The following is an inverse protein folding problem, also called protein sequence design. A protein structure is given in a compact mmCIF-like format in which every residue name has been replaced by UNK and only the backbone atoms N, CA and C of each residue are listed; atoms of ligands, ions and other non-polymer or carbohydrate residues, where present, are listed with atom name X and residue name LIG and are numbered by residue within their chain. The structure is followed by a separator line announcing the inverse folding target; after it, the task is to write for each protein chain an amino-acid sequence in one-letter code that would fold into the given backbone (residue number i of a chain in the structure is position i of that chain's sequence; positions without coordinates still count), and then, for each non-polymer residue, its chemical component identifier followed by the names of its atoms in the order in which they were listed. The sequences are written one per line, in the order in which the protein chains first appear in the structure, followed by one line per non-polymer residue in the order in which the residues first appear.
data_IF_059375591497
#
_entry.id   IF_059375591497
#
_cell.length_a   1.000
_cell.length_b   1.000
_cell.length_c   1.000
_cell.angle_alpha   90.00
_cell.angle_beta   90.00
_cell.angle_gamma   90.00
#
_symmetry.space_group_name_H-M   'P 1'
#
loop_
_entity.id
_entity.type
_entity.pdbx_description
1 polymer ?
#
# COMPACT_ATOMS: atom_id res chain seq x y z
N UNK A 1 37.67 19.85 6.66
CA UNK A 1 37.39 20.21 6.08
C UNK A 1 37.32 21.57 6.31
N UNK A 2 37.97 22.33 5.08
CA UNK A 2 38.94 23.80 4.77
C UNK A 2 37.46 24.62 5.22
N UNK A 3 37.91 26.26 5.32
CA UNK A 3 36.78 26.91 5.58
C UNK A 3 35.64 27.37 3.98
N UNK A 4 36.51 27.52 3.15
CA UNK A 4 36.26 27.49 1.79
C UNK A 4 34.77 26.43 1.39
N UNK A 5 35.17 25.03 1.80
CA UNK A 5 34.17 23.32 1.53
C UNK A 5 33.03 24.13 2.51
N UNK A 6 33.40 24.05 3.84
CA UNK A 6 31.66 24.26 4.45
C UNK A 6 31.01 25.52 4.02
N UNK A 7 31.83 26.73 3.11
CA UNK A 7 30.90 27.74 3.03
C UNK A 7 30.30 27.36 1.13
N UNK A 8 30.78 26.86 0.27
CA UNK A 8 30.10 25.88 -0.83
C UNK A 8 28.87 24.72 -0.09
N UNK A 9 29.07 23.61 0.92
CA UNK A 9 28.31 23.05 1.35
C UNK A 9 27.10 23.37 2.03
N UNK A 10 27.56 24.77 3.11
CA UNK A 10 26.05 25.97 3.12
C UNK A 10 25.37 26.33 2.46
N UNK A 11 26.10 27.03 1.28
CA UNK A 11 24.91 27.35 0.33
C UNK A 11 24.54 26.37 -0.87
N UNK A 12 24.65 25.33 -0.73
CA UNK A 12 24.35 24.00 -1.35
C UNK A 12 22.89 23.76 -0.84
N UNK A 13 23.23 23.45 0.82
CA UNK A 13 21.95 23.13 1.42
C UNK A 13 20.88 23.96 1.67
N UNK A 14 21.92 25.49 1.79
CA UNK A 14 20.36 26.03 1.12
C UNK A 14 19.37 26.42 0.53
N UNK A 15 20.60 26.50 -0.73
CA UNK A 15 19.50 26.04 -2.26
C UNK A 15 18.46 24.94 -1.96
N UNK A 16 19.23 23.78 -1.89
CA UNK A 16 17.83 22.54 -1.70
C UNK A 16 16.80 22.63 -0.37
N UNK A 17 16.67 23.40 0.81
CA UNK A 17 16.01 23.74 1.50
C UNK A 17 15.17 24.72 1.19
N UNK A 18 15.58 25.64 -0.03
CA UNK A 18 14.83 26.75 -0.37
C UNK A 18 14.06 26.34 -1.62
N UNK A 19 14.40 25.37 -2.40
CA UNK A 19 13.90 24.48 -3.66
C UNK A 19 12.41 23.44 -2.72
N UNK A 20 13.05 23.24 -1.69
CA UNK A 20 12.51 21.86 -1.06
C UNK A 20 10.98 22.59 -0.37
N UNK A 21 10.88 23.89 0.52
CA UNK A 21 9.92 24.74 0.46
C UNK A 21 9.24 25.44 -0.89
N UNK A 22 9.65 25.30 -1.67
CA UNK A 22 8.85 26.17 -2.97
C UNK A 22 8.15 24.93 -3.55
N UNK A 23 8.83 23.35 -3.89
CA UNK A 23 8.27 22.81 -4.74
C UNK A 23 6.62 22.19 -4.08
N UNK A 24 6.43 22.63 -2.35
CA UNK A 24 5.08 21.87 -1.64
C UNK A 24 4.54 23.14 -1.72
N UNK A 25 4.67 24.26 -2.49
CA UNK A 25 3.93 25.55 -2.12
C UNK A 25 2.62 25.62 -2.77
N UNK A 26 1.61 25.10 -1.96
CA UNK A 26 0.15 24.74 -2.44
C UNK A 26 -0.54 26.17 -2.89
N UNK A 27 -0.19 27.78 -2.59
CA UNK A 27 -0.69 28.79 -2.93
C UNK A 27 -0.03 29.24 -3.64
N UNK A 28 1.56 28.90 -3.88
CA UNK A 28 2.75 29.80 -4.22
C UNK A 28 2.18 29.44 -5.92
N UNK A 29 2.74 30.76 -6.70
CA UNK A 29 2.78 30.69 -8.07
C UNK A 29 3.35 29.18 -8.70
N UNK A 30 2.30 28.45 -10.04
CA UNK A 30 3.44 27.36 -10.23
C UNK A 30 4.95 27.41 -10.98
N UNK A 31 5.12 28.78 -11.21
CA UNK A 31 6.40 28.67 -11.89
C UNK A 31 7.86 28.75 -10.58
N UNK A 32 7.02 29.03 -8.99
CA UNK A 32 8.22 28.64 -8.49
C UNK A 32 8.37 26.75 -7.84
N UNK A 33 7.39 26.16 -8.24
CA UNK A 33 7.37 24.91 -8.32
C UNK A 33 8.22 24.31 -9.68
N UNK A 34 7.97 24.64 -10.30
CA UNK A 34 8.46 24.57 -11.79
C UNK A 34 10.12 24.62 -11.85
N UNK A 35 10.62 25.92 -11.27
CA UNK A 35 11.72 26.14 -11.35
C UNK A 35 12.07 25.29 -9.77
N UNK A 36 11.95 24.63 -9.05
CA UNK A 36 12.15 23.73 -8.07
C UNK A 36 12.58 22.30 -8.64
N UNK A 37 11.53 22.19 -9.85
CA UNK A 37 11.30 20.84 -10.19
C UNK A 37 12.52 20.91 -10.87
N UNK A 38 13.18 21.90 -11.91
CA UNK A 38 14.24 21.86 -12.95
C UNK A 38 15.10 22.18 -11.60
N UNK A 39 15.09 22.73 -10.75
CA UNK A 39 16.71 22.74 -9.97
C UNK A 39 16.98 21.26 -9.29
N UNK A 40 16.10 19.97 -8.99
CA UNK A 40 16.08 18.91 -8.59
C UNK A 40 16.49 17.66 -9.49
N UNK A 41 15.84 18.30 -10.57
CA UNK A 41 16.56 17.54 -12.37
C UNK A 41 17.69 17.73 -12.19
N UNK A 42 18.23 18.90 -11.99
CA UNK A 42 19.60 19.54 -12.58
C UNK A 42 20.34 18.75 -11.57
N UNK A 43 19.97 18.80 -10.29
CA UNK A 43 21.10 18.74 -9.02
C UNK A 43 21.81 16.87 -9.28
N UNK A 44 20.35 16.25 -9.53
CA UNK A 44 20.26 14.51 -9.58
C UNK A 44 20.75 13.90 -8.54
N UNK A 45 20.82 12.46 -8.52
CA UNK A 45 21.54 11.91 -7.36
C UNK A 45 20.75 11.51 -6.73
N UNK A 46 20.80 11.43 -5.08
CA UNK A 46 19.71 11.43 -3.82
C UNK A 46 19.28 12.78 -3.61
N UNK A 47 20.15 13.69 -3.45
CA UNK A 47 19.20 15.30 -3.12
C UNK A 47 18.27 15.43 -4.11
N UNK A 48 18.59 15.36 -5.36
CA UNK A 48 17.51 15.19 -6.52
C UNK A 48 16.21 14.63 -6.76
N UNK A 49 16.66 13.09 -6.36
CA UNK A 49 15.35 12.36 -6.55
C UNK A 49 14.59 12.51 -5.12
N UNK A 50 15.09 13.08 -3.73
CA UNK A 50 14.06 13.07 -3.14
C UNK A 50 13.72 14.60 -2.98
N UNK A 51 14.33 15.53 -3.42
CA UNK A 51 13.54 16.63 -3.82
C UNK A 51 12.09 16.75 -4.73
N UNK A 52 12.40 15.91 -5.56
CA UNK A 52 11.62 15.98 -6.95
C UNK A 52 10.41 15.46 -6.24
N UNK A 53 10.53 13.98 -5.48
CA UNK A 53 9.52 12.88 -4.54
C UNK A 53 9.00 14.51 -3.59
N UNK A 54 8.91 15.26 -2.90
CA UNK A 54 8.38 15.97 -2.57
C UNK A 54 7.68 16.62 -2.70
N UNK A 55 7.28 16.90 -4.90
CA UNK A 55 5.98 17.50 -5.01
C UNK A 55 5.06 16.32 -5.01
N UNK A 56 5.12 15.29 -3.98
CA UNK A 56 3.65 14.09 -4.41
C UNK A 56 2.80 14.81 -3.13
N UNK A 57 3.80 15.55 -2.07
CA UNK A 57 3.62 15.28 -0.87
C UNK A 57 1.88 16.27 -0.53
N UNK A 58 2.02 17.01 -1.74
CA UNK A 58 0.69 18.01 -1.74
C UNK A 58 -0.26 18.50 -2.92
N UNK A 59 -1.44 18.32 -2.61
CA UNK A 59 -1.93 18.79 -3.99
C UNK A 59 -2.22 20.16 -3.86
N UNK A 60 -2.19 20.83 -5.60
CA UNK A 60 -2.34 21.96 -5.77
C UNK A 60 -3.71 22.43 -6.57
N UNK A 61 -4.36 23.57 -6.42
CA UNK A 61 -5.32 24.14 -7.29
C UNK A 61 -5.09 24.88 -8.49
N UNK A 62 -5.81 24.93 -9.67
CA UNK A 62 -6.64 23.20 -9.92
C UNK A 62 -5.38 22.48 -9.97
N UNK A 63 -6.92 21.25 -10.36
CA UNK A 63 -6.11 19.99 -10.42
C UNK A 63 -5.45 19.57 -11.05
N UNK A 64 -6.14 19.78 -12.51
CA UNK A 64 -5.26 19.41 -13.26
C UNK A 64 -4.18 19.91 -13.96
N UNK A 65 -3.30 21.10 -13.53
CA UNK A 65 -2.25 21.09 -13.51
C UNK A 65 -1.44 20.85 -12.24
N UNK A 66 -2.00 20.34 -10.95
CA UNK A 66 -1.31 19.43 -9.87
C UNK A 66 -0.77 18.25 -10.74
N UNK A 67 -1.82 17.30 -11.60
CA UNK A 67 -1.34 16.69 -12.22
C UNK A 67 -0.49 16.29 -13.01
N UNK A 68 -0.82 17.74 -14.18
CA UNK A 68 0.97 17.76 -14.90
C UNK A 68 2.18 17.83 -14.36
N UNK A 69 1.93 18.64 -12.97
CA UNK A 69 3.09 18.64 -12.49
C UNK A 69 3.89 17.47 -11.92
N UNK A 70 2.93 16.48 -10.98
CA UNK A 70 3.20 15.24 -11.05
C UNK A 70 3.70 14.12 -12.09
N UNK A 71 2.82 14.78 -13.31
CA UNK A 71 3.10 13.79 -14.16
C UNK A 71 4.46 13.37 -14.54
N UNK A 72 5.13 14.98 -15.11
CA UNK A 72 6.29 15.81 -14.89
C UNK A 72 7.30 14.99 -14.05
N UNK A 73 6.99 15.15 -12.71
CA UNK A 73 7.82 14.66 -11.97
C UNK A 73 8.41 12.87 -11.79
N UNK A 74 6.81 12.84 -12.25
CA UNK A 74 7.10 11.00 -12.59
C UNK A 74 7.92 10.55 -13.80
N UNK A 75 7.79 11.08 -14.57
CA UNK A 75 8.48 11.07 -16.05
C UNK A 75 10.22 11.09 -15.82
N UNK A 76 10.39 12.55 -15.30
CA UNK A 76 11.63 12.70 -14.68
C UNK A 76 12.46 11.32 -13.87
N UNK A 77 11.47 11.24 -12.58
CA UNK A 77 12.12 9.98 -11.86
C UNK A 77 12.32 8.51 -12.46
N UNK A 78 11.23 8.07 -13.87
CA UNK A 78 11.54 7.47 -14.19
C UNK A 78 12.78 6.83 -15.45
N UNK A 79 12.96 7.96 -15.95
CA UNK A 79 14.46 8.57 -16.58
C UNK A 79 15.60 8.20 -16.49
N UNK A 80 15.73 8.51 -14.61
CA UNK A 80 16.59 7.89 -13.35
C UNK A 80 16.65 6.42 -13.34
N UNK A 81 15.76 5.72 -13.91
CA UNK A 81 16.25 4.06 -13.59
C UNK A 81 16.22 3.56 -12.11
N UNK A 82 16.88 3.00 -11.99
CA UNK A 82 16.59 2.11 -10.51
C UNK A 82 17.46 2.90 -9.48
N UNK A 83 18.35 3.69 -9.97
CA UNK A 83 18.81 4.73 -9.10
C UNK A 83 17.94 5.55 -7.60
N UNK A 84 16.81 5.74 -8.41
CA UNK A 84 16.02 6.50 -7.74
C UNK A 84 15.14 5.55 -6.13
N UNK A 85 15.01 4.38 -6.11
CA UNK A 85 14.61 3.46 -5.70
C UNK A 85 15.37 3.70 -3.98
N UNK A 86 16.16 4.42 -3.62
CA UNK A 86 17.24 4.80 -2.12
C UNK A 86 16.03 5.60 -1.58
N UNK A 87 15.62 6.78 -2.40
CA UNK A 87 14.91 8.07 -2.59
C UNK A 87 13.68 7.43 -2.11
N UNK A 88 13.03 6.64 -2.77
CA UNK A 88 11.66 5.97 -2.53
C UNK A 88 11.79 5.78 -1.55
N UNK A 89 12.44 4.43 -0.98
CA UNK A 89 12.63 3.93 0.28
C UNK A 89 12.43 4.89 1.80
N UNK A 90 13.29 5.82 1.31
CA UNK A 90 13.57 6.78 2.52
C UNK A 90 11.92 7.63 2.52
N UNK A 91 11.40 7.72 1.06
CA UNK A 91 9.88 8.73 1.11
C UNK A 91 9.08 7.80 1.60
N UNK A 92 8.85 6.10 1.67
CA UNK A 92 7.92 5.37 1.96
C UNK A 92 8.24 5.30 3.55
N UNK A 93 9.40 5.44 4.18
CA UNK A 93 9.43 5.30 5.61
C UNK A 93 9.94 6.31 6.66
N UNK A 94 9.49 7.35 6.07
CA UNK A 94 9.68 9.14 6.12
C UNK A 94 9.00 9.11 7.48
N UNK A 95 9.03 10.10 8.75
CA UNK A 95 8.67 9.86 10.20
C UNK A 95 6.80 10.73 9.90
N UNK A 96 6.88 10.93 9.03
CA UNK A 96 5.15 11.63 8.65
C UNK A 96 5.12 11.30 7.69
N UNK A 97 5.08 9.71 7.67
CA UNK A 97 4.61 8.87 6.52
C UNK A 97 3.41 8.68 6.82
N UNK A 98 2.51 8.73 7.81
CA UNK A 98 1.04 8.59 7.90
C UNK A 98 0.45 9.34 7.16
N UNK A 99 0.57 10.93 6.83
CA UNK A 99 0.18 11.83 6.41
C UNK A 99 0.45 12.28 5.01
N UNK A 100 1.57 11.32 4.37
CA UNK A 100 1.94 11.62 2.96
C UNK A 100 1.65 10.76 2.28
N UNK A 101 1.36 11.19 1.29
CA UNK A 101 0.54 10.09 -0.06
C UNK A 101 1.85 9.08 -0.60
N UNK A 102 1.67 8.25 -1.26
CA UNK A 102 2.50 7.23 -1.46
C UNK A 102 2.19 6.59 -3.03
N UNK A 103 0.84 6.56 -3.30
CA UNK A 103 0.74 6.77 -4.84
C UNK A 103 1.91 6.75 -5.89
N UNK A 104 1.88 8.10 -5.69
CA UNK A 104 3.15 8.45 -6.82
C UNK A 104 4.67 7.72 -6.64
N UNK A 105 4.87 7.67 -5.70
CA UNK A 105 6.28 7.10 -5.48
C UNK A 105 5.94 5.90 -5.28
N UNK A 106 4.67 4.97 -5.81
CA UNK A 106 4.69 3.47 -5.63
C UNK A 106 4.79 3.18 -7.24
N UNK A 107 4.03 4.31 -7.59
CA UNK A 107 3.60 4.15 -9.53
C UNK A 107 5.20 4.19 -10.15
N UNK A 108 6.46 5.06 -9.48
CA UNK A 108 7.23 5.41 -10.51
C UNK A 108 8.59 4.06 -9.43
N UNK A 109 8.20 3.61 -8.10
CA UNK A 109 8.93 2.32 -7.97
C UNK A 109 8.63 1.09 -8.76
N UNK A 110 7.15 1.10 -9.46
CA UNK A 110 6.88 0.12 -10.39
C UNK A 110 7.30 0.16 -11.98
N UNK A 111 7.39 1.34 -12.27
CA UNK A 111 8.19 1.23 -13.35
C UNK A 111 9.64 1.38 -13.85
N UNK A 112 10.51 1.41 -12.44
CA UNK A 112 11.64 1.53 -12.45
C UNK A 112 12.33 0.28 -12.23
N UNK A 113 11.93 -0.75 -10.76
CA UNK A 113 12.28 -1.41 -10.03
C UNK A 113 12.10 -2.85 -11.16
N UNK A 114 13.11 -4.12 -10.49
CA UNK A 114 12.61 -5.41 -10.91
C UNK A 114 11.56 -5.50 -9.72
N UNK A 115 10.65 -7.00 -10.17
CA UNK A 115 9.70 -7.80 -9.12
C UNK A 115 10.52 -7.48 -7.83
N UNK A 116 11.66 -7.82 -7.59
CA UNK A 116 12.70 -8.11 -6.23
C UNK A 116 12.94 -7.20 -5.90
N UNK A 117 13.16 -6.52 -6.32
CA UNK A 117 13.22 -4.67 -5.79
C UNK A 117 12.07 -4.20 -5.25
N UNK A 118 11.12 -4.13 -6.16
CA UNK A 118 9.79 -3.49 -5.56
C UNK A 118 9.14 -4.42 -4.59
N UNK A 119 9.27 -6.07 -4.57
CA UNK A 119 8.89 -6.48 -3.48
C UNK A 119 9.42 -6.17 -2.08
N UNK A 120 11.18 -6.04 -1.84
CA UNK A 120 11.48 -6.24 -0.84
C UNK A 120 11.42 -4.62 -0.61
N UNK A 121 11.38 -3.39 -1.18
CA UNK A 121 10.71 -2.20 -0.44
C UNK A 121 9.53 -1.95 -0.30
N UNK A 122 8.42 -2.72 -0.55
CA UNK A 122 7.15 -2.80 0.10
C UNK A 122 6.81 -3.78 1.48
N UNK A 123 7.75 -4.95 1.17
CA UNK A 123 7.75 -5.82 2.11
C UNK A 123 8.71 -5.32 3.47
N UNK A 124 9.80 -4.35 3.48
CA UNK A 124 10.40 -3.81 4.21
C UNK A 124 9.56 -2.81 5.02
N UNK A 125 8.66 -2.16 3.96
CA UNK A 125 8.09 -0.72 4.70
C UNK A 125 6.87 -1.53 5.93
N UNK A 126 6.04 -2.77 4.99
CA UNK A 126 4.94 -3.29 5.94
C UNK A 126 5.83 -3.97 7.35
N UNK A 127 6.77 -4.42 7.28
CA UNK A 127 7.17 -4.70 8.30
C UNK A 127 7.95 -3.61 9.17
N UNK A 128 7.63 -2.80 8.67
CA UNK A 128 8.13 -1.63 9.66
C UNK A 128 6.47 -1.14 10.32
N UNK A 129 5.76 -1.26 9.83
CA UNK A 129 4.81 -0.34 9.96
C UNK A 129 3.69 -1.46 11.26
N UNK A 130 4.19 -2.82 11.08
CA UNK A 130 3.97 -3.94 11.71
C UNK A 130 1.87 -3.63 11.70
N UNK A 131 1.66 -4.55 12.61
CA UNK A 131 -0.01 -5.02 12.87
C UNK A 131 -0.47 -4.33 13.48
N UNK A 132 -0.06 -3.47 14.45
CA UNK A 132 -0.61 -2.53 15.80
C UNK A 132 -1.48 -1.10 14.56
N UNK A 133 -2.30 -0.68 15.64
CA UNK A 133 -3.16 0.32 15.54
C UNK A 133 -2.64 1.26 15.04
N UNK A 134 -2.79 1.88 13.79
CA UNK A 134 -2.66 3.53 13.29
C UNK A 134 -4.36 4.03 13.08
N UNK A 135 -3.36 5.43 13.04
CA UNK A 135 -4.61 6.73 12.60
C UNK A 135 -5.08 6.16 11.10
N UNK A 136 -4.11 6.21 10.41
CA UNK A 136 -4.45 6.21 9.04
C UNK A 136 -4.26 5.33 8.48
N UNK A 137 -5.03 4.05 8.52
CA UNK A 137 -4.69 2.50 7.97
C UNK A 137 -4.78 2.12 6.06
N UNK A 138 -5.13 3.79 5.25
CA UNK A 138 -5.11 3.73 3.97
C UNK A 138 -3.63 3.05 3.34
N UNK A 139 -2.67 3.67 4.02
CA UNK A 139 -1.09 3.54 3.81
C UNK A 139 -1.26 1.99 3.55
N UNK A 140 -1.21 0.84 5.14
CA UNK A 140 -1.24 -0.08 4.84
C UNK A 140 -1.97 -1.08 3.47
N UNK A 141 -3.00 -0.38 3.55
CA UNK A 141 -4.30 -0.84 2.22
C UNK A 141 -3.34 -0.63 1.65
N UNK A 142 -3.25 0.14 0.70
CA UNK A 142 -2.11 0.48 -0.76
C UNK A 142 -0.98 -0.15 -0.32
N UNK A 143 -0.33 -0.42 0.69
CA UNK A 143 0.94 -1.33 0.32
C UNK A 143 0.57 -3.07 0.19
N UNK A 144 -0.48 -3.32 0.94
CA UNK A 144 -0.82 -4.28 0.93
C UNK A 144 -1.09 -5.19 -0.76
N UNK A 145 -2.38 -3.93 -0.85
CA UNK A 145 -2.78 -4.29 -2.48
C UNK A 145 -1.64 -3.85 -3.53
N UNK A 146 -0.64 -3.51 -3.01
CA UNK A 146 0.44 -2.82 -4.28
C UNK A 146 1.83 -4.52 -4.11
N UNK A 147 1.48 -4.97 -2.58
CA UNK A 147 2.58 -6.02 -2.76
C UNK A 147 1.69 -7.31 -3.71
N UNK A 148 0.36 -7.30 -3.52
CA UNK A 148 -0.53 -8.03 -4.30
C UNK A 148 -0.11 -9.10 -5.82
N UNK A 149 -0.16 -7.35 -6.38
CA UNK A 149 -0.29 -7.31 -7.61
C UNK A 149 1.23 -8.28 -8.37
N UNK A 150 2.57 -8.68 -7.12
CA UNK A 150 3.12 -9.40 -7.78
C UNK A 150 3.08 -10.63 -7.88
N UNK A 151 4.12 -11.47 -8.96
CA UNK A 151 4.29 -12.87 -8.88
C UNK A 151 5.03 -13.26 -8.04
N UNK A 152 5.60 -13.61 -6.34
CA UNK A 152 6.85 -13.44 -5.88
C UNK A 152 6.98 -14.39 -4.70
N UNK A 153 7.41 -14.97 -4.50
CA UNK A 153 7.42 -15.94 -3.49
C UNK A 153 7.40 -15.37 -1.94
N UNK A 154 8.18 -14.27 -1.57
CA UNK A 154 7.59 -13.54 -0.21
C UNK A 154 6.29 -13.00 -0.68
N UNK A 155 5.15 -12.73 -1.15
CA UNK A 155 4.46 -11.77 -1.20
C UNK A 155 3.28 -12.60 0.03
N UNK A 156 2.88 -13.72 -0.28
CA UNK A 156 2.30 -14.75 0.32
C UNK A 156 2.50 -14.64 2.28
N UNK A 157 3.79 -14.87 2.66
CA UNK A 157 3.93 -14.75 3.26
C UNK A 157 3.65 -13.90 4.22
N UNK A 158 4.28 -12.56 3.56
CA UNK A 158 3.96 -11.30 4.04
C UNK A 158 3.19 -10.56 3.87
N UNK A 159 1.47 -10.82 3.55
CA UNK A 159 0.87 -10.81 3.78
C UNK A 159 -0.47 -11.36 4.55
N UNK A 160 0.28 -12.38 5.05
CA UNK A 160 -0.79 -12.73 5.64
C UNK A 160 -0.50 -12.74 7.25
N UNK A 161 0.61 -11.97 7.60
CA UNK A 161 0.40 -11.17 9.05
C UNK A 161 -0.82 -10.39 9.33
N UNK A 162 -1.33 -9.45 7.92
CA UNK A 162 -2.04 -8.30 7.97
C UNK A 162 -3.50 -9.21 8.33
N UNK A 163 -3.90 -10.52 7.99
CA UNK A 163 -5.34 -10.52 8.20
C UNK A 163 -5.80 -10.58 10.12
N UNK A 164 -4.34 -10.22 10.82
CA UNK A 164 -4.69 -9.94 12.30
C UNK A 164 -4.50 -8.76 12.41
N UNK A 165 -4.04 -7.52 11.47
CA UNK A 165 -4.24 -6.10 11.87
C UNK A 165 -5.45 -5.68 12.54
N UNK A 166 -4.80 -4.32 13.35
CA UNK A 166 -5.89 -3.79 14.46
C UNK A 166 -6.82 -3.13 13.44
N UNK A 167 -6.94 -3.25 12.32
CA UNK A 167 -7.71 -2.27 11.42
C UNK A 167 -8.79 -3.11 10.47
N UNK A 168 -9.89 -3.19 10.50
CA UNK A 168 -11.09 -3.83 9.72
C UNK A 168 -10.38 -3.66 8.03
N UNK A 169 -10.29 -2.03 7.77
CA UNK A 169 -9.82 -2.46 6.19
C UNK A 169 -8.51 -2.97 5.84
N UNK A 170 -7.89 -3.15 6.54
CA UNK A 170 -6.47 -3.98 6.46
C UNK A 170 -6.43 -5.48 6.29
N UNK A 171 -7.67 -5.70 7.16
CA UNK A 171 -7.92 -7.21 7.28
C UNK A 171 -8.76 -7.52 6.45
N UNK A 172 -9.32 -6.86 5.80
CA UNK A 172 -10.20 -7.18 4.52
C UNK A 172 -9.37 -7.25 3.36
N UNK A 173 -8.28 -6.42 3.30
CA UNK A 173 -7.51 -6.02 2.05
C UNK A 173 -6.79 -7.24 1.73
N UNK A 174 -5.98 -7.22 3.18
CA UNK A 174 -5.26 -8.77 2.90
C UNK A 174 -5.58 -10.08 2.32
N UNK A 175 -7.06 -9.83 3.33
CA UNK A 175 -7.98 -11.48 3.05
C UNK A 175 -8.11 -11.16 1.54
N UNK A 176 -8.46 -10.14 0.54
CA UNK A 176 -8.90 -10.00 -0.99
C UNK A 176 -7.19 -10.27 -1.10
N UNK A 177 -6.52 -10.02 -1.41
CA UNK A 177 -5.21 -10.42 -1.74
C UNK A 177 -4.68 -11.76 -1.69
N UNK A 178 -4.58 -12.43 -0.60
CA UNK A 178 -4.95 -13.56 -0.19
C UNK A 178 -5.68 -14.78 -1.48
N UNK A 179 -6.64 -14.07 -1.24
CA UNK A 179 -7.96 -14.79 -2.22
C UNK A 179 -7.46 -14.66 -3.76
N UNK A 180 -7.05 -13.47 -4.44
CA UNK A 180 -6.59 -13.64 -5.51
C UNK A 180 -5.04 -14.46 -5.70
N UNK A 181 -4.59 -14.50 -4.85
CA UNK A 181 -3.01 -15.08 -4.67
C UNK A 181 -3.37 -16.54 -4.85
N UNK A 182 -4.51 -17.13 -4.36
CA UNK A 182 -5.18 -18.46 -3.85
C UNK A 182 -3.73 -19.75 -3.58
N UNK A 183 -3.25 -19.08 -2.89
CA UNK A 183 -1.62 -19.75 -2.58
C UNK A 183 -2.17 -20.73 -0.83
N UNK A 184 -2.35 -21.57 -0.68
CA UNK A 184 -3.10 -22.67 0.29
C UNK A 184 -2.36 -21.99 1.64
N UNK A 185 -0.50 -21.77 1.30
CA UNK A 185 -0.27 -21.55 2.95
C UNK A 185 -1.19 -20.03 3.71
N UNK A 186 -2.01 -19.49 3.25
CA UNK A 186 -3.73 -19.00 3.91
C UNK A 186 -4.53 -19.71 4.03
N UNK A 187 -4.71 -20.76 4.16
CA UNK A 187 -5.45 -21.80 4.60
C UNK A 187 -5.55 -21.51 6.14
N UNK A 188 -5.04 -22.27 6.89
CA UNK A 188 -4.61 -22.19 8.38
C UNK A 188 -4.67 -20.47 9.08
N UNK A 189 -3.72 -19.13 8.38
CA UNK A 189 -4.36 -18.02 8.48
C UNK A 189 -5.73 -17.42 8.78
N UNK A 190 -6.52 -18.13 7.52
CA UNK A 190 -7.78 -17.64 7.29
C UNK A 190 -8.71 -17.92 8.25
N UNK A 191 -8.37 -20.04 8.50
CA UNK A 191 -9.19 -20.57 9.79
C UNK A 191 -8.97 -19.73 10.68
N UNK A 192 -7.64 -19.59 11.91
CA UNK A 192 -7.37 -19.06 12.69
C UNK A 192 -8.09 -17.61 12.98
N UNK A 193 -7.92 -16.89 12.16
CA UNK A 193 -9.24 -15.21 11.57
C UNK A 193 -10.41 -16.06 12.09
N UNK A 194 -10.84 -16.99 11.18
CA UNK A 194 -12.82 -17.50 11.12
C UNK A 194 -12.81 -17.51 12.70
N UNK A 195 -12.15 -18.57 13.63
CA UNK A 195 -11.97 -18.89 14.45
C UNK A 195 -12.04 -17.95 15.71
N UNK A 196 -10.99 -17.28 15.62
CA UNK A 196 -10.82 -16.11 16.90
C UNK A 196 -11.91 -15.92 17.22
N UNK A 197 -12.03 -14.94 18.45
CA UNK A 197 -13.01 -14.64 19.65
C UNK A 197 -13.61 -13.48 19.16
N UNK A 198 -12.68 -12.37 18.91
CA UNK A 198 -12.43 -11.19 18.46
C UNK A 198 -12.96 -10.50 17.03
N UNK A 199 -12.76 -11.92 15.91
CA UNK A 199 -13.23 -11.41 14.77
C UNK A 199 -15.34 -10.87 14.33
N UNK A 200 -14.73 -9.70 13.96
CA UNK A 200 -16.59 -9.32 13.73
C UNK A 200 -17.36 -10.42 12.74
N UNK A 201 -18.39 -10.59 13.03
CA UNK A 201 -19.25 -11.42 12.44
C UNK A 201 -19.42 -11.23 10.60
N UNK A 202 -19.15 -9.74 9.91
CA UNK A 202 -19.13 -9.30 8.98
C UNK A 202 -17.29 -10.06 8.25
N UNK A 203 -16.37 -9.95 9.22
CA UNK A 203 -15.23 -10.45 8.50
C UNK A 203 -15.35 -11.69 8.94
N UNK A 204 -16.02 -12.55 9.56
CA UNK A 204 -15.88 -14.31 9.60
C UNK A 204 -16.69 -14.65 8.33
N UNK A 205 -17.85 -13.66 8.44
CA UNK A 205 -18.15 -14.59 6.55
C UNK A 205 -17.46 -13.90 5.77
N UNK A 206 -17.08 -13.19 5.12
CA UNK A 206 -15.97 -12.93 4.03
C UNK A 206 -14.83 -14.10 4.30
N UNK A 207 -14.55 -14.38 5.14
CA UNK A 207 -13.35 -15.71 5.04
C UNK A 207 -14.11 -16.73 4.82
N UNK A 208 -15.35 -17.15 5.29
CA UNK A 208 -15.86 -18.23 5.26
C UNK A 208 -16.23 -18.06 3.61
N UNK A 209 -16.69 -17.12 2.78
CA UNK A 209 -16.89 -16.94 1.68
C UNK A 209 -15.37 -17.18 0.65
N UNK A 210 -13.96 -17.04 1.24
CA UNK A 210 -12.94 -17.27 0.74
C UNK A 210 -12.97 -18.13 0.58
N UNK A 211 -12.55 -19.52 2.02
CA UNK A 211 -12.68 -20.54 2.02
C UNK A 211 -13.99 -21.35 0.63
N UNK A 212 -14.76 -20.56 0.52
CA UNK A 212 -16.00 -21.35 -0.02
C UNK A 212 -14.90 -21.04 -1.78
N UNK A 213 -14.82 -19.83 -2.14
CA UNK A 213 -14.81 -19.49 -3.35
C UNK A 213 -13.22 -20.36 -4.02
N UNK A 214 -12.19 -20.38 -2.58
CA UNK A 214 -10.52 -20.98 -3.03
C UNK A 214 -10.92 -22.90 -3.40
N UNK A 215 -12.33 -22.97 -2.27
CA UNK A 215 -12.53 -24.78 -2.03
C UNK A 215 -11.22 -25.30 -1.02
N UNK A 216 -11.30 -24.68 0.22
CA UNK A 216 -10.55 -24.83 0.79
C UNK A 216 -11.54 -25.45 2.29
N UNK A 217 -10.79 -26.79 2.84
CA UNK A 217 -11.89 -27.70 3.70
C UNK A 217 -11.52 -26.50 5.01
N UNK A 218 -12.25 -27.01 5.74
CA UNK A 218 -11.75 -26.55 7.51
C UNK A 218 -11.47 -27.96 8.66
N UNK A 219 -11.16 -28.70 7.25
CA UNK A 219 -10.21 -30.21 8.31
C UNK A 219 -9.16 -29.75 9.44
N UNK A 220 -10.01 -30.11 10.71
CA UNK A 220 -8.46 -29.76 11.59
C UNK A 220 -9.02 -28.41 12.61
N UNK A 221 -10.09 -27.98 12.22
CA UNK A 221 -10.65 -26.54 12.84
C UNK A 221 -12.39 -26.88 12.62
N UNK A 222 -12.96 -28.08 12.08
CA UNK A 222 -14.38 -28.34 11.92
C UNK A 222 -15.26 -27.84 13.29
N UNK A 223 -15.24 -28.18 14.35
CA UNK A 223 -15.98 -28.58 15.57
C UNK A 223 -15.94 -27.04 15.64
N UNK A 224 -14.85 -25.88 15.46
CA UNK A 224 -14.40 -24.55 15.98
C UNK A 224 -15.16 -23.66 15.10
N UNK A 225 -15.12 -23.72 13.84
CA UNK A 225 -15.57 -23.26 12.87
C UNK A 225 -16.79 -23.44 12.98
N UNK A 226 -17.97 -24.39 13.04
CA UNK A 226 -19.32 -24.91 13.11
C UNK A 226 -19.79 -23.82 14.44
N UNK A 227 -19.17 -23.57 15.21
CA UNK A 227 -19.38 -22.95 16.52
C UNK A 227 -19.64 -21.52 16.30
N UNK A 228 -18.86 -21.20 15.26
CA UNK A 228 -18.41 -19.20 14.75
C UNK A 228 -19.08 -18.86 13.72
N UNK A 229 -19.51 -19.67 12.74
CA UNK A 229 -20.17 -19.59 11.21
C UNK A 229 -21.97 -19.20 11.52
N UNK A 230 -21.91 -17.87 10.67
CA UNK A 230 -22.64 -16.49 10.62
C UNK A 230 -23.74 -17.68 10.26
N UNK A 231 -25.07 -17.08 11.01
CA UNK A 231 -26.22 -17.55 9.96
C UNK A 231 -26.93 -17.69 8.79
N UNK A 232 -27.23 -18.67 8.06
CA UNK A 232 -27.42 -19.71 6.74
C UNK A 232 -26.06 -20.53 6.13
N UNK A 233 -25.07 -20.68 6.93
CA UNK A 233 -23.63 -20.73 6.66
C UNK A 233 -23.74 -22.05 7.35
N UNK A 234 -22.96 -23.06 6.41
CA UNK A 234 -23.09 -24.71 7.63
C UNK A 234 -21.57 -25.38 6.90
N UNK A 235 -20.99 -26.22 7.52
CA UNK A 235 -20.27 -27.24 7.18
C UNK A 235 -20.35 -28.71 6.55
N UNK A 236 -20.36 -28.94 5.03
CA UNK A 236 -20.91 -30.58 4.75
C UNK A 236 -19.84 -31.59 5.09
N UNK A 237 -19.98 -32.83 4.64
CA UNK A 237 -19.34 -34.18 5.49
C UNK A 237 -17.80 -33.91 4.79
N UNK A 238 -17.48 -33.15 3.80
CA UNK A 238 -16.26 -33.13 2.86
C UNK A 238 -15.69 -32.04 4.09
N UNK A 239 -16.04 -31.48 5.01
CA UNK A 239 -15.51 -30.41 5.49
C UNK A 239 -15.31 -28.76 4.64
N UNK A 240 -16.24 -28.80 3.81
CA UNK A 240 -16.25 -27.43 2.97
C UNK A 240 -17.46 -26.82 3.39
N UNK A 241 -17.39 -25.34 3.65
CA UNK A 241 -18.33 -24.20 4.37
C UNK A 241 -19.03 -24.30 3.03
N UNK A 242 -20.40 -24.42 3.33
CA UNK A 242 -21.46 -24.28 2.05
C UNK A 242 -23.12 -23.20 2.84
N UNK A 243 -23.95 -22.93 1.95
CA UNK A 243 -24.75 -21.95 2.04
C UNK A 243 -24.44 -20.03 1.74
N UNK A 244 -25.03 -19.51 2.51
CA UNK A 244 -25.22 -18.32 2.26
C UNK A 244 -25.31 -17.37 3.19
N UNK A 245 -24.65 -16.42 3.95
CA UNK A 245 -24.56 -15.60 4.42
C UNK A 245 -26.06 -14.73 4.71
N UNK A 246 -26.98 -14.98 5.87
CA UNK A 246 -28.02 -14.39 5.65
C UNK A 246 -28.27 -12.95 5.76
N UNK A 247 -27.26 -12.18 5.94
CA UNK A 247 -27.23 -10.96 6.37
C UNK A 247 -26.39 -10.69 5.14
N UNK A 248 -26.13 -10.83 3.78
CA UNK A 248 -25.15 -10.36 3.16
C UNK A 248 -26.01 -9.09 2.77
N UNK A 249 -24.88 -8.43 2.49
CA UNK A 249 -25.72 -7.17 1.80
C UNK A 249 -27.00 -7.66 0.79
N UNK A 250 -27.66 -7.55 -0.01
CA UNK A 250 -28.25 -7.55 -1.06
C UNK A 250 -27.29 -6.91 -2.19
N UNK A 251 -26.39 -7.62 -3.06
CA UNK A 251 -26.43 -7.13 -3.99
C UNK A 251 -27.67 -6.41 -5.00
N UNK A 252 -26.96 -5.22 -5.49
CA UNK A 252 -28.25 -4.74 -6.11
C UNK A 252 -28.28 -5.02 -7.62
N UNK A 253 -29.35 -6.09 -7.99
CA UNK A 253 -29.56 -6.42 -8.86
C UNK A 253 -29.00 -5.06 -10.11
N UNK A 254 -28.12 -5.77 -10.98
CA UNK A 254 -27.38 -4.80 -11.88
C UNK A 254 -28.40 -4.48 -12.84
N UNK A 255 -28.83 -3.48 -13.05
CA UNK A 255 -30.13 -2.71 -13.99
C UNK A 255 -29.41 -3.33 -15.61
N UNK A 256 -30.22 -4.77 -15.37
CA UNK A 256 -30.79 -4.77 -17.20
C UNK A 256 -31.99 -4.38 -17.02
N UNK A 257 -32.49 -3.81 -17.81
CA UNK A 257 -33.79 -3.32 -18.86
C UNK A 257 -33.59 -1.76 -19.18
N UNK A 258 -33.12 -1.15 -19.95
CA UNK A 258 -33.45 -0.08 -20.58
C UNK A 258 -32.23 0.51 -21.68
#
# INVERSE_FOLDING_TARGET
MGLIERLKQRRHEHAIAKHKKAIKNKYGQGEDRQKAIEFFSKLGGQDGYEGLLERFMVNVEPSIRDEEEKQQVYEILVGCGADVIPAIEKYINRRDSATVPITWPLKVLDAVATTDQAVKVIVAALRKMGTEYVREPERKVLLVAQLAEYDHPDVVPNLIPFLQDHRDEVRLEALSALVNKADEQAREPMLQLLVDEDTPVRLRAAVAEALMKLGWTVKGYRKKVEAVLPEGLSVDRGGHIRGRWKFAPQQQEEAGIG
#
